data_IF_894293675304
#
_entry.id   IF_894293675304
#
_cell.length_a   1.000
_cell.length_b   1.000
_cell.length_c   1.000
_cell.angle_alpha   90.00
_cell.angle_beta   90.00
_cell.angle_gamma   90.00
#
_symmetry.space_group_name_H-M   'P 1'
#
loop_
_entity.id
_entity.type
_entity.pdbx_description
1 polymer ?
#
# COMPACT_ATOMS: atom_id res chain seq x y z
N UNK A 1 146.53 34.73 166.08
CA UNK A 1 145.66 35.33 165.05
C UNK A 1 146.08 36.16 164.44
N UNK A 2 146.26 36.20 162.92
CA UNK A 2 146.64 37.22 162.35
C UNK A 2 146.08 36.84 160.50
N UNK A 3 145.86 35.24 160.29
CA UNK A 3 145.70 34.63 159.30
C UNK A 3 143.92 34.86 159.05
N UNK A 4 143.59 34.49 160.04
CA UNK A 4 141.80 34.40 159.70
C UNK A 4 140.93 35.76 159.33
N UNK A 5 141.45 36.54 160.14
CA UNK A 5 140.62 38.39 158.96
C UNK A 5 141.37 38.57 157.95
N UNK A 6 142.69 37.89 157.47
CA UNK A 6 142.70 38.43 155.37
C UNK A 6 141.44 37.34 154.78
N UNK A 7 141.38 36.26 155.29
CA UNK A 7 140.41 35.37 154.38
C UNK A 7 139.31 35.95 153.96
N UNK A 8 138.25 36.78 155.07
CA UNK A 8 137.05 37.27 155.08
C UNK A 8 137.21 38.23 154.00
N UNK A 9 137.96 39.08 154.50
CA UNK A 9 138.08 40.21 153.38
C UNK A 9 138.03 39.97 151.63
N UNK A 10 138.39 39.13 151.75
CA UNK A 10 138.58 38.47 149.99
C UNK A 10 137.65 37.93 149.60
N UNK A 11 136.79 37.33 150.78
CA UNK A 11 135.38 36.67 150.22
C UNK A 11 134.54 37.63 149.94
N UNK A 12 134.13 38.15 150.60
CA UNK A 12 133.21 39.63 150.65
C UNK A 12 133.94 40.38 148.92
N UNK A 13 134.86 40.91 148.80
CA UNK A 13 135.06 41.03 147.12
C UNK A 13 134.89 40.55 146.23
N UNK A 14 134.81 39.07 146.61
CA UNK A 14 134.43 38.25 145.03
C UNK A 14 133.03 38.20 145.14
N UNK A 15 132.27 38.11 146.25
CA UNK A 15 130.72 37.95 145.62
C UNK A 15 129.96 39.33 145.16
N UNK A 16 130.96 40.46 145.60
CA UNK A 16 130.11 41.96 144.98
C UNK A 16 130.20 41.98 143.16
N UNK A 17 131.35 41.12 143.02
CA UNK A 17 131.59 41.45 141.60
C UNK A 17 130.94 40.86 141.11
N UNK A 18 130.60 39.38 141.42
CA UNK A 18 129.43 38.25 140.72
C UNK A 18 128.36 39.38 140.72
N UNK A 19 127.60 39.71 141.28
CA UNK A 19 126.41 40.24 141.78
C UNK A 19 126.36 41.03 140.92
N UNK A 20 127.27 41.98 140.36
CA UNK A 20 127.14 43.15 139.41
C UNK A 20 127.18 42.43 138.04
N UNK A 21 128.18 41.24 138.01
CA UNK A 21 128.25 40.63 136.75
C UNK A 21 127.14 40.08 136.14
N UNK A 22 126.11 39.93 137.25
CA UNK A 22 124.66 39.30 137.25
C UNK A 22 123.60 40.16 136.75
N UNK A 23 123.95 41.51 137.58
CA UNK A 23 123.07 42.49 136.95
C UNK A 23 122.97 42.85 135.29
N UNK A 24 124.09 43.12 135.07
CA UNK A 24 124.45 43.36 133.58
C UNK A 24 123.95 42.26 132.37
N UNK A 25 124.66 41.43 133.20
CA UNK A 25 123.47 39.91 132.07
C UNK A 25 122.37 39.53 132.02
N UNK A 26 121.81 40.22 133.03
CA UNK A 26 120.22 40.56 132.97
C UNK A 26 119.63 41.51 132.11
N UNK A 27 120.37 42.58 131.84
CA UNK A 27 119.86 43.90 130.98
C UNK A 27 120.19 43.22 129.79
N UNK A 28 121.68 42.87 129.44
CA UNK A 28 121.84 42.09 128.18
C UNK A 28 120.72 41.48 127.50
N UNK A 29 120.47 40.50 128.31
CA UNK A 29 119.42 39.85 128.22
C UNK A 29 118.25 40.34 127.60
N UNK A 30 117.71 41.06 128.42
CA UNK A 30 116.07 41.66 128.09
C UNK A 30 116.25 42.59 126.77
N UNK A 31 117.34 43.26 126.69
CA UNK A 31 117.44 44.03 124.99
C UNK A 31 117.39 43.34 124.32
N UNK A 32 118.10 42.30 124.00
CA UNK A 32 118.28 40.58 122.95
C UNK A 32 116.59 40.47 122.87
N UNK A 33 115.83 40.17 124.31
CA UNK A 33 114.48 39.48 123.67
C UNK A 33 113.58 40.63 122.82
N UNK A 34 113.93 41.83 123.74
CA UNK A 34 113.02 43.09 123.41
C UNK A 34 113.51 43.26 121.56
N UNK A 35 114.46 43.20 120.94
CA UNK A 35 114.93 43.69 119.51
C UNK A 35 114.66 42.14 119.05
N UNK A 36 114.70 41.09 119.31
CA UNK A 36 114.42 39.53 118.69
C UNK A 36 112.32 39.95 119.19
N UNK A 37 111.90 40.33 119.35
CA UNK A 37 110.28 40.73 119.25
C UNK A 37 110.28 41.36 118.18
N UNK A 38 111.14 42.01 118.14
CA UNK A 38 110.43 43.84 117.55
C UNK A 38 110.64 43.15 116.15
N UNK A 39 112.14 42.30 115.64
CA UNK A 39 112.18 41.72 114.53
C UNK A 39 110.92 40.28 113.81
N UNK A 40 110.98 39.72 115.01
CA UNK A 40 109.60 38.96 114.72
C UNK A 40 108.11 39.20 114.23
N UNK A 41 108.08 40.22 114.90
CA UNK A 41 106.89 40.99 114.63
C UNK A 41 107.15 41.89 112.73
N UNK A 42 107.79 42.25 112.76
CA UNK A 42 108.23 42.77 110.95
C UNK A 42 108.25 41.88 109.84
N UNK A 43 108.66 40.82 110.78
CA UNK A 43 108.69 39.49 109.80
C UNK A 43 107.20 39.39 109.92
N UNK A 44 106.75 38.59 110.63
CA UNK A 44 105.25 38.19 110.70
C UNK A 44 104.13 39.16 109.95
N UNK A 45 104.67 40.92 109.89
CA UNK A 45 103.54 41.58 109.55
C UNK A 45 103.98 41.47 107.69
N UNK A 46 104.99 41.59 107.39
CA UNK A 46 105.61 41.54 105.82
C UNK A 46 104.80 40.16 105.91
N UNK A 47 104.95 38.99 105.84
CA UNK A 47 104.29 37.84 105.72
C UNK A 47 102.83 37.48 105.69
N UNK A 48 102.20 38.57 106.25
CA UNK A 48 100.75 38.85 106.43
C UNK A 48 100.64 39.41 105.18
N UNK A 49 101.06 40.56 105.29
CA UNK A 49 101.19 41.60 103.47
C UNK A 49 100.89 40.50 101.92
N UNK A 50 102.24 40.13 102.29
CA UNK A 50 102.75 38.83 101.58
C UNK A 50 101.20 37.79 101.03
N UNK A 51 100.75 37.33 102.31
CA UNK A 51 99.85 35.87 101.91
C UNK A 51 98.48 36.83 101.79
N UNK A 52 97.84 38.66 102.33
CA UNK A 52 97.20 39.07 101.59
C UNK A 52 97.25 39.36 100.16
N UNK A 53 98.12 39.66 99.85
CA UNK A 53 98.60 40.11 97.98
C UNK A 53 98.30 38.63 97.38
N UNK A 54 98.93 37.57 97.96
CA UNK A 54 98.69 36.32 97.26
C UNK A 54 96.70 35.76 97.14
N UNK A 55 96.02 35.65 98.51
CA UNK A 55 94.57 35.65 98.35
C UNK A 55 93.94 36.84 97.59
N UNK A 56 94.36 38.03 97.24
CA UNK A 56 94.15 39.01 96.56
C UNK A 56 93.57 38.26 95.11
N UNK A 57 95.06 37.59 94.50
CA UNK A 57 95.93 37.28 92.86
C UNK A 57 94.85 36.20 93.07
N UNK A 58 94.68 34.96 93.79
CA UNK A 58 94.33 34.07 94.51
C UNK A 58 92.43 33.97 94.14
N UNK A 59 91.62 34.83 94.27
CA UNK A 59 90.37 35.62 94.23
C UNK A 59 90.43 36.17 92.63
N UNK A 60 91.11 36.62 92.43
CA UNK A 60 91.38 37.34 90.77
C UNK A 60 91.24 36.51 89.74
N UNK A 61 91.98 35.44 90.19
CA UNK A 61 92.24 34.13 89.39
C UNK A 61 90.89 33.40 89.15
N UNK A 62 90.45 32.68 90.40
CA UNK A 62 89.12 32.18 90.80
C UNK A 62 87.73 32.78 89.72
N UNK A 63 87.88 34.12 89.78
CA UNK A 63 86.82 34.72 89.08
C UNK A 63 86.97 35.01 87.54
N UNK A 64 88.38 35.15 86.42
CA UNK A 64 88.31 34.51 85.79
C UNK A 64 88.66 33.38 85.08
N UNK A 65 88.34 32.39 85.80
CA UNK A 65 88.28 31.04 86.27
C UNK A 65 87.19 30.46 85.41
N UNK A 66 85.62 31.62 86.98
CA UNK A 66 84.74 30.85 87.06
C UNK A 66 83.89 32.10 85.47
N UNK A 67 84.29 33.12 84.52
CA UNK A 67 84.15 33.46 83.89
C UNK A 67 84.40 32.89 82.34
N UNK A 68 85.74 32.08 82.50
CA UNK A 68 86.09 31.15 81.37
C UNK A 68 85.32 30.15 81.39
N UNK A 69 84.62 29.60 82.78
CA UNK A 69 84.26 28.67 82.72
C UNK A 69 82.86 28.98 81.82
N UNK A 70 82.03 29.52 82.94
CA UNK A 70 80.84 30.71 81.91
C UNK A 70 81.02 30.87 80.73
N UNK A 71 81.70 31.13 80.18
CA UNK A 71 81.99 31.13 78.56
C UNK A 71 82.35 30.27 78.26
N UNK A 72 82.49 29.21 78.36
CA UNK A 72 83.12 27.98 77.68
C UNK A 72 81.38 27.24 77.78
N UNK A 73 80.79 27.57 78.68
CA UNK A 73 79.84 26.51 78.81
C UNK A 73 78.95 27.25 78.04
N UNK A 74 78.54 28.33 77.66
CA UNK A 74 78.14 29.26 76.70
C UNK A 74 78.17 28.61 75.39
N UNK A 75 79.28 29.21 74.94
CA UNK A 75 79.74 27.84 73.87
C UNK A 75 79.67 26.80 73.21
N UNK A 76 79.84 25.60 74.42
CA UNK A 76 79.59 24.76 74.69
C UNK A 76 78.07 24.35 74.31
N UNK A 77 77.24 25.26 74.63
CA UNK A 77 75.54 25.10 74.46
C UNK A 77 74.82 25.57 73.07
N UNK A 78 75.86 26.69 72.55
CA UNK A 78 75.46 26.88 71.54
C UNK A 78 75.93 26.24 70.29
N UNK A 79 77.22 26.05 70.10
CA UNK A 79 77.48 24.73 69.36
C UNK A 79 76.84 23.60 68.78
N UNK A 80 76.34 23.46 70.42
CA UNK A 80 75.57 22.07 70.51
C UNK A 80 73.85 22.70 69.76
N UNK A 81 73.80 23.55 69.75
CA UNK A 81 72.41 24.50 69.42
C UNK A 81 72.28 24.28 67.98
N UNK A 82 73.51 25.20 67.43
CA UNK A 82 74.20 25.05 65.90
C UNK A 82 74.09 23.74 65.49
N UNK A 83 73.81 22.45 66.46
CA UNK A 83 74.84 21.12 65.31
C UNK A 83 72.96 20.30 65.56
N UNK A 84 72.14 20.85 66.34
CA UNK A 84 70.87 20.61 66.63
C UNK A 84 70.12 20.99 65.48
N UNK A 85 70.43 22.12 64.82
CA UNK A 85 69.75 22.81 64.05
C UNK A 85 69.97 22.34 62.63
N UNK A 86 71.58 22.39 62.85
CA UNK A 86 71.77 21.39 61.55
C UNK A 86 71.46 20.22 60.99
N UNK A 87 71.26 19.53 61.66
CA UNK A 87 70.97 18.29 62.29
C UNK A 87 69.48 18.27 61.62
N UNK A 88 68.39 18.80 62.48
CA UNK A 88 67.19 18.89 61.98
C UNK A 88 66.93 19.40 60.87
N UNK A 89 67.47 20.37 60.00
CA UNK A 89 67.31 21.07 59.05
C UNK A 89 67.61 20.06 57.88
N UNK A 90 68.71 19.28 58.25
CA UNK A 90 69.48 17.85 57.15
C UNK A 90 68.08 16.69 57.52
N UNK A 91 68.03 16.56 58.45
CA UNK A 91 66.69 15.43 58.37
C UNK A 91 65.39 15.75 57.41
N UNK A 92 65.01 17.42 57.45
CA UNK A 92 63.81 17.71 57.44
C UNK A 92 64.18 18.29 55.76
N UNK A 93 65.01 18.10 55.31
CA UNK A 93 65.26 18.41 53.46
C UNK A 93 65.75 17.16 53.21
N UNK A 94 66.61 16.06 53.76
CA UNK A 94 66.05 14.85 53.18
C UNK A 94 64.42 14.14 53.26
N UNK A 95 63.37 14.26 54.21
CA UNK A 95 62.36 14.15 54.32
C UNK A 95 61.57 14.42 53.26
N UNK A 96 61.92 15.86 52.82
CA UNK A 96 61.19 16.82 51.55
C UNK A 96 61.86 16.31 50.50
N UNK A 97 63.02 15.93 50.04
CA UNK A 97 63.46 15.10 48.97
C UNK A 97 63.13 14.41 49.04
N UNK A 98 62.75 13.26 50.20
CA UNK A 98 62.44 11.88 49.91
C UNK A 98 60.88 11.71 49.87
N UNK A 99 59.99 12.86 50.33
CA UNK A 99 58.19 13.09 49.96
C UNK A 99 58.42 13.62 48.46
N UNK A 100 59.38 14.34 48.13
CA UNK A 100 58.93 15.22 46.21
C UNK A 100 59.39 13.56 45.57
N UNK A 101 60.67 12.62 45.74
CA UNK A 101 60.97 11.93 44.75
C UNK A 101 59.56 10.88 44.85
N UNK A 102 58.97 10.12 45.98
CA UNK A 102 57.59 8.98 46.24
C UNK A 102 56.87 9.92 45.43
N UNK A 103 56.48 11.09 45.42
CA UNK A 103 55.57 11.61 45.17
C UNK A 103 55.96 11.66 43.35
N UNK A 104 56.75 11.80 42.84
CA UNK A 104 57.19 12.19 41.30
C UNK A 104 56.81 10.20 40.73
N UNK A 105 57.39 9.42 41.87
CA UNK A 105 57.49 7.96 41.48
C UNK A 105 56.20 7.71 41.58
N UNK A 106 55.18 8.07 42.12
CA UNK A 106 53.54 7.94 41.91
C UNK A 106 52.93 8.98 40.80
N UNK A 107 53.39 9.82 40.62
CA UNK A 107 52.38 10.33 39.73
C UNK A 107 53.01 9.64 37.99
N UNK A 108 54.05 9.08 38.09
CA UNK A 108 54.95 8.53 37.01
C UNK A 108 54.21 7.12 36.93
N UNK A 109 53.53 6.34 37.78
CA UNK A 109 53.37 5.16 37.53
C UNK A 109 51.92 5.72 37.18
N UNK A 110 51.05 6.21 38.02
CA UNK A 110 49.39 7.04 37.28
C UNK A 110 49.48 7.09 35.91
N UNK A 111 50.83 8.11 35.52
CA UNK A 111 50.35 8.71 33.82
C UNK A 111 50.43 7.24 33.56
N UNK A 112 51.31 6.17 33.94
CA UNK A 112 51.92 5.02 33.06
C UNK A 112 50.88 4.41 32.86
N UNK A 113 50.18 4.35 34.09
CA UNK A 113 48.30 3.41 34.27
C UNK A 113 47.53 3.55 33.93
N UNK A 114 47.54 5.19 33.49
CA UNK A 114 46.34 5.65 32.64
C UNK A 114 46.52 5.62 31.48
N UNK A 115 47.85 5.89 30.92
CA UNK A 115 48.58 6.03 29.19
C UNK A 115 48.35 4.02 28.72
N UNK A 116 48.50 3.73 29.93
CA UNK A 116 48.01 1.81 29.42
C UNK A 116 46.57 1.75 29.54
N UNK A 117 45.67 2.12 30.45
CA UNK A 117 44.48 1.85 30.34
C UNK A 117 43.80 2.57 28.96
N UNK A 118 44.07 4.07 28.36
CA UNK A 118 43.60 4.56 27.68
C UNK A 118 43.91 4.06 26.13
N UNK A 119 45.41 3.06 26.32
CA UNK A 119 46.00 2.84 24.91
C UNK A 119 45.12 1.43 24.74
N UNK A 120 44.75 0.55 26.18
CA UNK A 120 44.22 -0.21 25.99
C UNK A 120 42.59 -0.01 25.63
N UNK A 121 42.11 0.68 26.10
CA UNK A 121 40.35 1.25 25.41
C UNK A 121 40.31 1.64 24.29
N UNK A 122 41.27 2.38 23.70
CA UNK A 122 41.41 3.27 22.22
C UNK A 122 41.43 1.11 21.37
N UNK A 123 42.81 0.66 21.81
CA UNK A 123 42.78 -0.78 20.96
C UNK A 123 41.25 -1.56 21.19
N UNK A 124 40.41 -1.52 22.26
CA UNK A 124 39.57 -2.25 21.87
C UNK A 124 38.16 -1.61 21.33
N UNK A 125 38.00 -0.25 21.83
CA UNK A 125 37.66 0.67 20.65
C UNK A 125 37.63 0.53 19.07
N UNK A 126 38.96 0.54 18.50
CA UNK A 126 39.54 0.07 17.16
C UNK A 126 39.50 -1.60 16.71
N UNK A 127 39.27 -2.18 17.40
CA UNK A 127 38.72 -3.74 17.67
C UNK A 127 37.56 -3.51 17.58
N UNK A 128 36.51 -2.84 18.13
CA UNK A 128 35.23 -3.02 17.96
C UNK A 128 34.92 -2.54 16.86
N UNK A 129 35.25 -1.45 16.37
CA UNK A 129 34.80 -0.60 14.90
C UNK A 129 35.27 -1.57 13.57
N UNK A 130 36.68 -2.36 13.58
CA UNK A 130 36.57 -3.24 13.16
C UNK A 130 35.81 -4.20 12.72
N UNK A 131 35.28 -4.82 13.78
CA UNK A 131 34.28 -6.05 13.95
C UNK A 131 32.76 -5.25 13.34
N UNK A 132 32.28 -4.39 13.26
CA UNK A 132 31.30 -3.52 13.18
C UNK A 132 31.59 -3.52 11.37
N UNK A 133 32.82 -2.60 11.09
CA UNK A 133 33.11 -2.66 9.29
C UNK A 133 33.24 -4.04 8.79
N UNK A 134 33.45 -5.15 9.40
CA UNK A 134 33.71 -6.43 9.24
C UNK A 134 32.49 -6.95 8.51
N UNK A 135 31.73 -6.69 9.57
CA UNK A 135 30.24 -7.65 9.67
C UNK A 135 29.30 -6.69 8.49
N UNK A 136 29.32 -5.57 8.67
CA UNK A 136 28.59 -4.41 7.54
C UNK A 136 29.00 -5.08 6.35
N UNK A 137 30.76 -5.15 6.04
CA UNK A 137 30.99 -5.27 4.64
C UNK A 137 30.47 -6.80 4.52
N UNK A 138 30.58 -7.76 5.10
CA UNK A 138 29.78 -8.98 4.95
C UNK A 138 28.90 -9.10 4.81
N UNK A 139 27.83 -8.04 5.34
CA UNK A 139 26.13 -8.02 5.37
C UNK A 139 25.72 -7.61 3.83
N UNK A 140 26.65 -6.32 3.30
CA UNK A 140 26.34 -5.84 2.28
C UNK A 140 27.16 -6.38 1.01
N UNK A 141 27.89 -7.22 1.36
CA UNK A 141 28.32 -8.47 0.41
C UNK A 141 27.15 -9.59 -0.08
N UNK A 142 26.93 -10.40 1.09
CA UNK A 142 25.58 -11.09 1.10
C UNK A 142 24.41 -10.50 0.49
N UNK A 143 24.02 -9.01 0.53
CA UNK A 143 23.15 -8.51 0.18
C UNK A 143 23.23 -8.48 -1.40
N UNK A 144 24.89 -8.22 -1.82
CA UNK A 144 24.51 -7.92 -3.75
C UNK A 144 24.79 -9.52 -3.94
N UNK A 145 25.43 -10.68 -3.03
CA UNK A 145 25.08 -12.09 -4.30
C UNK A 145 23.27 -12.38 -4.05
N UNK A 146 22.58 -11.99 -2.97
CA UNK A 146 21.87 -12.06 -2.77
C UNK A 146 20.58 -11.63 -3.70
N UNK A 147 20.75 -10.59 -4.36
CA UNK A 147 20.17 -9.63 -4.73
C UNK A 147 20.57 -10.22 -6.36
N UNK A 148 22.27 -10.65 -6.54
CA UNK A 148 22.78 -11.00 -8.31
C UNK A 148 21.45 -12.67 -8.65
N UNK A 149 21.92 -13.14 -7.47
CA UNK A 149 21.35 -15.03 -7.74
C UNK A 149 19.55 -14.61 -7.78
N UNK A 150 19.05 -13.65 -7.31
CA UNK A 150 17.53 -13.32 -7.32
C UNK A 150 17.28 -13.08 -8.62
N UNK A 151 18.33 -11.93 -9.22
CA UNK A 151 18.32 -11.17 -10.92
C UNK A 151 18.39 -12.31 -11.85
N UNK A 152 19.43 -13.30 -11.65
CA UNK A 152 20.13 -14.70 -12.02
C UNK A 152 18.61 -15.47 -12.27
N UNK A 153 17.98 -15.89 -10.83
CA UNK A 153 16.98 -16.56 -11.04
C UNK A 153 16.06 -16.44 -12.42
N UNK A 154 15.47 -15.07 -11.64
CA UNK A 154 14.93 -14.08 -12.97
C UNK A 154 15.03 -14.04 -14.38
N UNK A 155 16.31 -13.74 -14.29
CA UNK A 155 16.26 -14.62 -15.92
C UNK A 155 16.41 -15.19 -16.71
N UNK A 156 16.80 -16.89 -15.73
CA UNK A 156 16.50 -17.71 -16.21
C UNK A 156 14.87 -18.31 -16.38
N UNK A 157 13.93 -17.72 -15.08
CA UNK A 157 12.82 -18.02 -15.21
C UNK A 157 12.42 -17.36 -16.60
N UNK A 158 12.89 -16.06 -17.11
CA UNK A 158 12.36 -15.18 -17.81
C UNK A 158 12.87 -15.85 -19.49
N UNK A 159 14.08 -16.35 -19.58
CA UNK A 159 14.36 -16.97 -20.64
C UNK A 159 13.53 -18.90 -20.67
N UNK A 160 13.73 -19.16 -19.77
CA UNK A 160 12.97 -20.69 -20.01
C UNK A 160 11.38 -20.37 -20.09
N UNK A 161 10.75 -19.21 -19.75
CA UNK A 161 9.19 -18.83 -19.73
C UNK A 161 9.08 -18.03 -21.79
N UNK A 162 10.42 -17.96 -22.12
CA UNK A 162 9.95 -16.88 -23.41
C UNK A 162 9.85 -17.80 -24.60
N UNK A 163 9.90 -19.28 -24.81
CA UNK A 163 9.98 -20.29 -25.74
C UNK A 163 8.42 -20.60 -25.70
N UNK A 164 7.81 -20.49 -24.19
CA UNK A 164 6.47 -20.83 -24.06
C UNK A 164 5.75 -20.03 -24.19
N UNK A 165 5.95 -18.76 -23.90
CA UNK A 165 4.75 -17.65 -24.27
C UNK A 165 5.01 -17.35 -26.08
N UNK A 166 6.29 -17.87 -26.41
CA UNK A 166 6.38 -17.27 -27.91
C UNK A 166 5.02 -18.56 -28.78
N UNK A 167 4.98 -19.82 -28.16
CA UNK A 167 4.58 -21.06 -28.62
C UNK A 167 2.97 -20.86 -28.36
N UNK A 168 2.54 -19.94 -27.04
CA UNK A 168 1.22 -19.78 -27.32
C UNK A 168 1.09 -18.74 -27.65
N UNK A 169 1.33 -17.85 -28.16
CA UNK A 169 1.25 -16.53 -28.96
C UNK A 169 1.03 -17.62 -30.60
N UNK A 170 2.41 -18.12 -30.63
CA UNK A 170 1.94 -18.58 -31.95
C UNK A 170 0.69 -19.50 -32.43
N UNK A 171 0.29 -20.33 -31.11
CA UNK A 171 -1.10 -21.03 -31.08
C UNK A 171 -2.32 -20.46 -31.45
N UNK A 172 -2.28 -19.31 -30.06
CA UNK A 172 -3.26 -18.40 -30.29
C UNK A 172 -3.78 -17.63 -31.79
N UNK A 173 -2.37 -17.27 -32.49
CA UNK A 173 -2.74 -16.68 -33.82
C UNK A 173 -2.97 -17.51 -34.67
N UNK A 174 -2.52 -19.11 -34.57
CA UNK A 174 -3.00 -19.80 -35.35
C UNK A 174 -4.86 -20.23 -35.59
N UNK A 175 -5.20 -20.65 -33.47
CA UNK A 175 -6.25 -20.65 -33.85
C UNK A 175 -7.62 -19.68 -33.93
N UNK A 176 -6.88 -18.35 -33.75
CA UNK A 176 -7.75 -16.90 -34.09
C UNK A 176 -7.70 -17.71 -36.16
N UNK A 177 -6.49 -17.69 -36.70
CA UNK A 177 -6.67 -17.90 -38.04
C UNK A 177 -7.66 -19.02 -38.87
N UNK A 178 -7.29 -20.18 -37.71
CA UNK A 178 -8.36 -21.34 -38.46
C UNK A 178 -9.90 -21.24 -38.25
N UNK A 179 -10.14 -19.97 -36.84
CA UNK A 179 -11.67 -19.89 -37.05
C UNK A 179 -11.96 -18.85 -37.42
N UNK A 180 -10.95 -18.02 -38.41
CA UNK A 180 -11.46 -17.06 -39.73
C UNK A 180 -11.46 -17.51 -40.84
N UNK A 181 -10.22 -19.02 -41.12
CA UNK A 181 -10.96 -19.73 -42.47
C UNK A 181 -12.07 -20.31 -42.22
N UNK A 182 -11.87 -21.05 -40.85
CA UNK A 182 -13.26 -21.83 -40.95
C UNK A 182 -15.14 -21.22 -40.95
N UNK A 183 -14.67 -19.88 -40.30
CA UNK A 183 -15.93 -18.88 -40.83
C UNK A 183 -16.21 -18.32 -42.12
N UNK A 184 -15.02 -18.00 -43.11
CA UNK A 184 -14.85 -17.67 -44.28
C UNK A 184 -15.72 -18.62 -44.74
N UNK A 185 -14.79 -19.95 -44.98
CA UNK A 185 -15.23 -21.19 -45.55
C UNK A 185 -17.01 -21.31 -45.44
N UNK A 186 -17.47 -21.25 -44.16
CA UNK A 186 -18.86 -21.63 -43.92
C UNK A 186 -19.70 -20.23 -44.48
N UNK A 187 -19.06 -19.07 -44.50
CA UNK A 187 -19.95 -18.12 -45.37
C UNK A 187 -19.73 -18.26 -46.92
N UNK A 188 -18.75 -19.03 -47.28
CA UNK A 188 -18.61 -18.99 -48.86
C UNK A 188 -19.69 -20.76 -49.29
N UNK A 189 -19.58 -21.43 -48.48
CA UNK A 189 -21.18 -22.40 -48.33
C UNK A 189 -21.87 -22.28 -48.60
N UNK A 190 -22.44 -21.34 -47.50
CA UNK A 190 -23.76 -20.49 -47.15
C UNK A 190 -24.32 -19.76 -48.41
N UNK A 191 -23.48 -19.04 -49.22
CA UNK A 191 -23.78 -18.38 -50.31
C UNK A 191 -23.56 -18.91 -51.57
N UNK A 192 -22.95 -19.99 -51.38
CA UNK A 192 -22.95 -21.29 -52.55
C UNK A 192 -24.52 -21.73 -52.86
N UNK A 193 -24.96 -22.25 -51.54
CA UNK A 193 -26.05 -23.06 -51.25
C UNK A 193 -27.03 -22.00 -51.43
N UNK A 194 -27.04 -20.76 -51.31
CA UNK A 194 -28.13 -19.78 -51.15
C UNK A 194 -28.27 -19.58 -53.15
N UNK A 195 -27.07 -19.30 -53.29
CA UNK A 195 -27.09 -19.22 -54.77
C UNK A 195 -27.67 -20.15 -55.47
N UNK A 196 -27.31 -21.27 -54.92
CA UNK A 196 -28.14 -22.46 -55.80
C UNK A 196 -29.04 -23.21 -55.73
N UNK A 197 -30.01 -22.30 -54.50
CA UNK A 197 -31.35 -22.89 -53.88
C UNK A 197 -31.92 -21.51 -54.62
N UNK A 198 -31.72 -19.87 -54.60
CA UNK A 198 -32.11 -19.21 -55.95
C UNK A 198 -32.26 -19.53 -57.64
N UNK A 199 -31.03 -20.42 -58.04
CA UNK A 199 -31.38 -21.17 -59.31
C UNK A 199 -32.33 -21.77 -59.32
N UNK A 200 -32.46 -22.67 -58.57
CA UNK A 200 -33.30 -23.56 -58.37
C UNK A 200 -34.71 -23.08 -58.24
N UNK A 201 -34.97 -21.90 -58.07
CA UNK A 201 -35.91 -21.78 -57.52
C UNK A 201 -36.38 -20.69 -58.58
N UNK A 202 -35.49 -19.81 -59.51
CA UNK A 202 -35.92 -19.40 -60.49
C UNK A 202 -36.01 -20.15 -61.52
N UNK A 203 -35.49 -21.25 -61.88
CA UNK A 203 -35.53 -22.39 -62.78
C UNK A 203 -37.12 -22.88 -62.80
N UNK A 204 -37.66 -23.17 -61.46
CA UNK A 204 -38.84 -23.78 -61.11
C UNK A 204 -39.57 -22.73 -61.59
N UNK A 205 -39.51 -21.85 -60.98
CA UNK A 205 -40.63 -20.29 -61.81
C UNK A 205 -41.10 -20.54 -63.35
N UNK A 206 -39.46 -20.28 -63.67
CA UNK A 206 -39.29 -20.28 -65.55
C UNK A 206 -39.66 -21.12 -65.83
N UNK A 207 -39.76 -22.77 -65.62
CA UNK A 207 -40.67 -23.98 -66.06
C UNK A 207 -42.04 -23.90 -65.62
N UNK A 208 -42.67 -23.10 -64.27
CA UNK A 208 -43.78 -23.59 -64.36
C UNK A 208 -44.16 -22.21 -64.95
N UNK A 209 -44.11 -21.17 -65.77
CA UNK A 209 -44.60 -19.95 -66.66
C UNK A 209 -44.31 -20.62 -68.46
N UNK A 210 -43.45 -21.72 -68.21
CA UNK A 210 -43.21 -22.10 -69.80
C UNK A 210 -44.57 -22.98 -69.55
N UNK A 211 -44.64 -23.96 -68.62
CA UNK A 211 -45.91 -25.12 -68.95
C UNK A 211 -47.20 -24.07 -68.24
N UNK A 212 -47.63 -23.18 -68.04
CA UNK A 212 -48.77 -22.69 -67.81
C UNK A 212 -49.14 -22.20 -68.85
N UNK A 213 -47.97 -21.22 -70.25
CA UNK A 213 -48.79 -20.79 -71.65
C UNK A 213 -48.58 -22.24 -72.57
N UNK A 214 -47.95 -23.22 -72.27
CA UNK A 214 -48.18 -24.89 -73.34
C UNK A 214 -49.87 -24.84 -72.78
N UNK A 215 -49.94 -24.94 -71.35
CA UNK A 215 -51.28 -25.81 -71.23
C UNK A 215 -52.89 -25.41 -71.81
N UNK A 216 -52.41 -23.74 -71.41
CA UNK A 216 -53.79 -23.03 -71.92
C UNK A 216 -53.94 -22.89 -74.01
N UNK A 217 -52.94 -23.60 -74.51
CA UNK A 217 -53.15 -24.19 -76.05
C UNK A 217 -53.54 -25.44 -76.18
N UNK A 218 -52.86 -26.66 -75.03
CA UNK A 218 -53.45 -27.84 -75.20
C UNK A 218 -54.74 -27.65 -74.56
N UNK A 219 -55.36 -27.20 -73.47
CA UNK A 219 -56.78 -26.86 -72.93
C UNK A 219 -58.18 -26.65 -74.49
N UNK A 220 -57.06 -25.36 -74.90
CA UNK A 220 -57.92 -24.67 -76.17
C UNK A 220 -58.15 -25.70 -76.81
N UNK A 221 -56.90 -27.04 -77.44
CA UNK A 221 -56.89 -27.39 -78.62
C UNK A 221 -57.90 -28.56 -77.85
N UNK A 222 -57.87 -29.11 -76.89
CA UNK A 222 -58.94 -30.05 -76.22
C UNK A 222 -60.48 -29.55 -76.50
N UNK A 223 -60.37 -28.44 -75.71
CA UNK A 223 -61.85 -27.61 -76.16
C UNK A 223 -62.58 -27.42 -77.58
N UNK A 224 -61.84 -27.27 -78.18
CA UNK A 224 -62.13 -26.99 -79.46
C UNK A 224 -62.49 -28.50 -80.01
N UNK A 225 -61.82 -29.10 -80.34
CA UNK A 225 -62.15 -30.67 -80.55
C UNK A 225 -63.32 -31.00 -79.91
N UNK A 226 -63.57 -30.62 -78.71
CA UNK A 226 -64.77 -31.40 -77.99
C UNK A 226 -66.33 -30.59 -78.52
N UNK A 227 -65.83 -29.09 -78.67
CA UNK A 227 -67.11 -28.68 -79.66
C UNK A 227 -67.03 -28.93 -80.63
N UNK A 228 -66.30 -29.07 -81.67
CA UNK A 228 -66.32 -29.41 -82.69
C UNK A 228 -67.47 -30.97 -82.67
N UNK A 229 -66.74 -32.07 -81.96
CA UNK A 229 -67.25 -33.30 -81.41
C UNK A 229 -68.94 -33.30 -81.05
N UNK A 230 -69.66 -31.97 -80.19
CA UNK A 230 -70.61 -31.88 -80.16
C UNK A 230 -71.52 -31.24 -81.60
N UNK A 231 -70.82 -30.30 -82.14
CA UNK A 231 -71.50 -29.34 -83.35
C UNK A 231 -72.13 -30.72 -84.35
N UNK A 232 -70.66 -31.51 -84.44
CA UNK A 232 -71.11 -32.73 -85.60
C UNK A 232 -72.24 -33.46 -85.10
N UNK A 233 -72.21 -33.72 -83.93
CA UNK A 233 -73.54 -34.72 -82.66
C UNK A 233 -74.64 -34.26 -82.66
N UNK A 234 -74.68 -32.77 -82.94
CA UNK A 234 -75.81 -31.42 -83.56
C UNK A 234 -76.30 -31.91 -84.64
N UNK A 235 -75.55 -31.41 -85.69
CA UNK A 235 -75.73 -31.93 -87.17
C UNK A 235 -76.28 -33.44 -87.34
N UNK A 236 -75.70 -34.00 -87.01
CA UNK A 236 -76.41 -35.75 -87.07
C UNK A 236 -77.55 -35.77 -86.57
N UNK A 237 -77.83 -35.05 -85.54
CA UNK A 237 -79.36 -35.34 -84.94
C UNK A 237 -79.83 -34.69 -85.72
N UNK A 238 -79.92 -33.42 -86.19
CA UNK A 238 -80.60 -32.12 -86.90
C UNK A 238 -80.95 -33.23 -88.47
N UNK A 239 -80.38 -33.80 -89.01
CA UNK A 239 -80.22 -34.55 -90.15
C UNK A 239 -81.01 -35.97 -90.04
N UNK A 240 -80.99 -36.76 -88.75
CA UNK A 240 -81.77 -37.91 -88.42
C UNK A 240 -83.32 -37.28 -88.02
N UNK A 241 -83.20 -36.19 -87.54
CA UNK A 241 -84.71 -35.68 -87.53
C UNK A 241 -85.25 -35.07 -88.64
N UNK A 242 -84.19 -34.52 -89.64
CA UNK A 242 -85.05 -33.96 -91.09
C UNK A 242 -85.56 -35.33 -91.41
N UNK A 243 -84.73 -36.49 -91.58
CA UNK A 243 -84.87 -37.72 -92.25
C UNK A 243 -86.02 -38.05 -91.65
N UNK A 244 -86.58 -38.87 -90.33
CA UNK A 244 -87.42 -38.53 -90.07
C UNK A 244 -88.69 -38.18 -90.13
N UNK A 245 -88.98 -36.55 -90.11
CA UNK A 245 -89.78 -35.46 -90.76
C UNK A 245 -90.43 -35.70 -91.88
N UNK A 246 -88.84 -35.90 -92.57
CA UNK A 246 -89.09 -36.39 -94.14
C UNK A 246 -90.10 -37.24 -94.35
N UNK A 247 -89.64 -38.74 -93.41
CA UNK A 247 -90.60 -39.96 -93.88
C UNK A 247 -91.72 -39.80 -93.10
N UNK A 248 -91.71 -39.11 -91.89
CA UNK A 248 -93.37 -39.06 -91.68
C UNK A 248 -94.49 -38.17 -92.92
N UNK A 249 -93.64 -36.75 -92.96
CA UNK A 249 -94.10 -36.01 -94.48
C UNK A 249 -94.98 -36.74 -95.69
N UNK A 250 -93.33 -37.98 -96.38
CA UNK A 250 -93.85 -39.16 -97.24
C UNK A 250 -94.76 -39.66 -97.06
N UNK A 251 -95.18 -40.71 -95.60
CA UNK A 251 -95.78 -41.37 -95.27
C UNK A 251 -97.42 -40.87 -95.27
N UNK A 252 -97.44 -39.69 -94.82
CA UNK A 252 -98.42 -38.85 -94.67
C UNK A 252 -99.17 -38.49 -96.00
N UNK A 253 -98.03 -37.86 -96.90
CA UNK A 253 -98.69 -37.32 -98.57
C UNK A 253 -99.34 -38.78 -99.29
N UNK A 254 -98.50 -39.97 -98.97
CA UNK A 254 -98.66 -41.36 -99.36
C UNK A 254 -100.19 -41.45 -99.48
N UNK A 255 -100.60 -41.86 -98.01
CA UNK A 255 -101.70 -41.82 -97.41
C UNK A 255 -103.01 -40.98 -97.70
N UNK A 256 -102.23 -39.52 -97.81
CA UNK A 256 -103.19 -38.62 -97.54
C UNK A 256 -103.78 -38.27 -98.95
N UNK A 257 -105.50 -38.98 -99.19
CA UNK A 257 -105.93 -39.02 -100.15
C UNK A 257 -106.79 -37.53 -100.55
N UNK A 258 -105.80 -36.81 -101.10
CA UNK A 258 -106.01 -35.26 -101.67
C UNK A 258 -106.91 -35.06 -102.53
N UNK A 259 -108.23 -35.11 -102.02
CA UNK A 259 -109.21 -34.40 -103.04
C UNK A 259 -109.13 -33.02 -102.80
N UNK A 260 -108.45 -32.43 -103.92
CA UNK A 260 -108.43 -30.94 -103.89
C UNK A 260 -109.68 -30.43 -104.26
N UNK A 261 -110.73 -30.07 -103.34
CA UNK A 261 -112.37 -29.58 -104.05
C UNK A 261 -111.89 -28.01 -103.80
N UNK A 262 -111.66 -27.32 -104.78
CA UNK A 262 -111.42 -25.96 -105.22
C UNK A 262 -111.96 -24.66 -104.21
N UNK A 263 -110.66 -23.94 -103.76
CA UNK A 263 -111.65 -23.30 -102.50
C UNK A 263 -110.85 -22.91 -101.39
N UNK A 264 -110.11 -21.93 -101.91
CA UNK A 264 -109.89 -20.25 -100.58
C UNK A 264 -108.56 -20.27 -99.97
N UNK A 265 -107.66 -19.48 -100.76
CA UNK A 265 -106.23 -18.76 -99.44
C UNK A 265 -106.12 -18.07 -98.33
N UNK A 266 -107.39 -18.62 -97.37
CA UNK A 266 -106.99 -17.92 -96.16
C UNK A 266 -106.15 -18.89 -95.32
N UNK A 267 -105.91 -19.90 -95.54
CA UNK A 267 -104.84 -21.17 -94.56
C UNK A 267 -103.51 -21.07 -94.51
N UNK A 268 -102.57 -20.30 -95.73
CA UNK A 268 -101.26 -20.20 -95.55
C UNK A 268 -101.00 -19.08 -94.73
N UNK A 269 -101.45 -17.55 -94.59
CA UNK A 269 -100.96 -16.72 -93.64
C UNK A 269 -101.27 -16.80 -92.70
N UNK A 270 -101.83 -17.78 -91.51
CA UNK A 270 -102.67 -18.20 -90.48
C UNK A 270 -100.71 -18.61 -89.89
N UNK A 271 -100.32 -19.58 -90.16
CA UNK A 271 -99.28 -20.68 -90.33
C UNK A 271 -97.79 -19.56 -90.11
N UNK A 272 -97.76 -19.00 -90.85
CA UNK A 272 -96.36 -18.45 -91.06
C UNK A 272 -96.44 -17.30 -90.23
N UNK A 273 -97.26 -16.70 -89.37
CA UNK A 273 -96.90 -15.76 -88.77
C UNK A 273 -97.18 -16.28 -87.30
N UNK A 274 -96.84 -17.37 -86.49
CA UNK A 274 -96.93 -18.04 -85.42
C UNK A 274 -95.55 -18.38 -84.96
N UNK A 275 -94.44 -18.50 -86.10
CA UNK A 275 -93.63 -18.91 -85.82
C UNK A 275 -92.02 -17.88 -85.55
N UNK A 276 -92.84 -16.65 -85.44
CA UNK A 276 -91.65 -15.06 -85.43
C UNK A 276 -91.63 -14.83 -84.32
N UNK A 277 -93.00 -14.63 -83.44
CA UNK A 277 -93.09 -14.54 -82.28
C UNK A 277 -92.16 -14.78 -81.28
N UNK A 278 -91.56 -15.95 -81.20
CA UNK A 278 -91.26 -16.77 -79.79
C UNK A 278 -89.81 -16.10 -79.88
N UNK A 279 -88.95 -15.90 -80.64
CA UNK A 279 -87.41 -15.78 -80.28
C UNK A 279 -87.13 -13.83 -79.81
N UNK A 280 -87.69 -13.48 -79.63
CA UNK A 280 -87.27 -11.94 -78.63
C UNK A 280 -87.15 -11.66 -77.28
N UNK A 281 -87.69 -12.96 -76.72
CA UNK A 281 -88.04 -12.51 -75.01
C UNK A 281 -86.72 -12.89 -74.23
N UNK A 282 -86.15 -13.74 -74.68
CA UNK A 282 -85.00 -14.63 -73.68
C UNK A 282 -83.90 -13.47 -73.12
N UNK A 283 -83.62 -11.81 -73.79
CA UNK A 283 -82.34 -11.87 -73.41
C UNK A 283 -82.16 -10.03 -72.76
N UNK A 284 -83.42 -9.86 -72.02
CA UNK A 284 -82.93 -9.07 -71.05
C UNK A 284 -83.27 -8.69 -69.70
N UNK A 285 -82.87 -9.85 -69.03
CA UNK A 285 -82.81 -10.01 -67.40
C UNK A 285 -81.42 -10.07 -67.07
N UNK A 286 -80.03 -9.98 -66.42
CA UNK A 286 -80.30 -8.92 -65.97
C UNK A 286 -79.16 -9.08 -64.81
N UNK A 287 -78.19 -8.69 -65.08
CA UNK A 287 -76.81 -8.47 -63.76
C UNK A 287 -76.40 -6.92 -63.29
N UNK A 288 -76.50 -6.97 -62.04
CA UNK A 288 -76.47 -5.53 -61.58
C UNK A 288 -76.25 -6.08 -59.91
N UNK A 289 -75.27 -5.77 -59.02
CA UNK A 289 -74.71 -5.00 -57.94
C UNK A 289 -74.78 -5.17 -56.50
N UNK A 290 -74.34 -5.72 -55.61
CA UNK A 290 -72.99 -5.54 -55.03
C UNK A 290 -72.33 -4.04 -54.26
N UNK A 291 -73.57 -3.63 -53.72
CA UNK A 291 -73.29 -2.14 -52.94
C UNK A 291 -73.43 -2.14 -52.21
N UNK A 292 -73.95 -2.96 -51.11
CA UNK A 292 -74.75 -2.66 -49.90
C UNK A 292 -74.04 -2.95 -48.64
N UNK A 293 -73.20 -3.77 -48.44
CA UNK A 293 -73.33 -4.24 -47.31
C UNK A 293 -71.91 -4.78 -45.98
N UNK A 294 -70.54 -3.63 -46.65
CA UNK A 294 -69.24 -3.85 -45.85
C UNK A 294 -69.08 -2.35 -45.14
N UNK A 295 -70.15 -1.43 -45.22
CA UNK A 295 -70.23 -0.49 -44.42
C UNK A 295 -70.44 -1.14 -42.45
N UNK A 296 -70.60 -1.72 -42.60
CA UNK A 296 -71.34 -2.14 -40.76
C UNK A 296 -70.80 -2.68 -39.63
N UNK A 297 -69.45 -3.02 -40.16
CA UNK A 297 -68.64 -3.56 -38.67
C UNK A 297 -67.56 -2.80 -38.06
N UNK A 298 -67.96 -1.81 -38.17
CA UNK A 298 -66.19 -1.36 -37.41
C UNK A 298 -66.56 0.14 -36.53
N UNK A 299 -68.12 0.13 -36.05
CA UNK A 299 -68.56 1.13 -35.11
C UNK A 299 -69.02 0.77 -33.65
N UNK A 300 -68.65 0.00 -32.64
CA UNK A 300 -69.22 0.09 -31.36
C UNK A 300 -68.19 0.19 -30.82
N UNK A 301 -68.21 1.41 -30.20
CA UNK A 301 -66.56 1.68 -28.56
C UNK A 301 -67.07 1.06 -27.26
N UNK A 302 -66.73 -0.07 -27.03
CA UNK A 302 -67.06 -0.75 -26.01
C UNK A 302 -65.39 -0.58 -25.18
N UNK A 303 -65.44 0.19 -24.01
CA UNK A 303 -64.36 0.58 -22.94
C UNK A 303 -63.87 -1.10 -22.64
N UNK A 304 -64.67 -1.95 -22.15
CA UNK A 304 -64.53 -3.13 -22.23
C UNK A 304 -63.47 -4.22 -23.42
N UNK A 305 -63.60 -3.86 -24.64
CA UNK A 305 -62.66 -4.77 -25.53
C UNK A 305 -61.22 -3.86 -25.04
N UNK A 306 -60.74 -2.55 -25.65
CA UNK A 306 -59.64 -2.20 -24.74
C UNK A 306 -59.24 -2.79 -23.63
N UNK A 307 -59.53 -2.80 -22.73
CA UNK A 307 -59.05 -3.34 -21.19
C UNK A 307 -58.87 -5.10 -21.41
N UNK A 308 -59.32 -5.75 -22.53
CA UNK A 308 -58.80 -6.99 -22.45
C UNK A 308 -57.97 -6.76 -23.27
N UNK A 309 -57.55 -6.34 -24.66
CA UNK A 309 -56.34 -5.87 -25.48
C UNK A 309 -54.98 -5.58 -24.28
N UNK A 310 -55.34 -4.59 -24.00
CA UNK A 310 -53.91 -3.84 -23.19
C UNK A 310 -53.33 -4.99 -22.42
N UNK A 311 -54.70 -6.10 -21.47
CA UNK A 311 -54.30 -7.54 -20.78
C UNK A 311 -53.20 -8.25 -21.47
N UNK A 312 -53.92 -8.68 -22.64
CA UNK A 312 -53.78 -9.54 -23.55
C UNK A 312 -52.00 -9.18 -24.31
N UNK A 313 -51.82 -7.78 -24.50
CA UNK A 313 -50.57 -7.28 -25.16
C UNK A 313 -49.74 -6.92 -23.99
N UNK A 314 -50.21 -6.79 -22.55
CA UNK A 314 -48.97 -6.76 -21.72
C UNK A 314 -48.73 -8.08 -21.01
N UNK A 315 -49.55 -8.85 -21.03
CA UNK A 315 -48.91 -10.78 -20.81
C UNK A 315 -47.69 -11.10 -22.16
N UNK A 316 -47.90 -10.52 -23.24
CA UNK A 316 -47.36 -10.72 -24.43
C UNK A 316 -45.62 -10.32 -24.44
N UNK A 317 -45.61 -8.57 -23.79
CA UNK A 317 -44.55 -8.31 -23.74
C UNK A 317 -43.47 -8.55 -22.05
N UNK A 318 -44.06 -9.40 -21.20
CA UNK A 318 -43.79 -10.14 -19.94
C UNK A 318 -43.80 -9.00 -18.73
N UNK A 319 -44.26 -7.55 -19.12
CA UNK A 319 -44.27 -6.54 -18.25
C UNK A 319 -44.92 -6.70 -16.97
N UNK A 320 -44.73 -6.43 -15.41
CA UNK A 320 -45.16 -6.67 -14.57
C UNK A 320 -46.38 -5.97 -14.27
N UNK A 321 -47.31 -6.05 -13.69
CA UNK A 321 -48.33 -5.00 -13.52
C UNK A 321 -48.03 -3.70 -12.56
N UNK A 322 -46.70 -3.65 -11.96
CA UNK A 322 -45.77 -2.92 -10.96
C UNK A 322 -45.14 -1.89 -11.35
N UNK A 323 -44.58 -2.63 -12.88
CA UNK A 323 -44.11 -1.45 -13.71
C UNK A 323 -45.09 -0.12 -14.15
N UNK A 324 -46.00 -0.19 -14.78
CA UNK A 324 -47.12 0.37 -15.55
C UNK A 324 -48.11 1.07 -14.25
N UNK A 325 -48.28 0.95 -12.96
CA UNK A 325 -49.19 0.89 -12.25
C UNK A 325 -49.28 2.81 -12.04
N UNK A 326 -48.20 3.17 -11.69
CA UNK A 326 -47.92 4.84 -11.73
C UNK A 326 -47.45 5.73 -13.16
N UNK A 327 -48.29 5.06 -14.22
CA UNK A 327 -47.75 5.91 -15.67
C UNK A 327 -49.78 6.08 -16.10
N UNK A 328 -49.41 7.09 -16.73
CA UNK A 328 -51.38 7.38 -17.60
C UNK A 328 -51.30 6.43 -18.88
N UNK A 329 -52.47 5.74 -19.14
CA UNK A 329 -53.34 5.04 -20.08
C UNK A 329 -52.17 5.20 -21.54
N UNK A 330 -52.28 6.67 -21.81
CA UNK A 330 -51.41 7.28 -23.10
C UNK A 330 -49.52 7.20 -22.53
N UNK A 331 -49.33 7.03 -21.57
CA UNK A 331 -47.97 6.66 -21.26
C UNK A 331 -47.51 5.20 -20.98
N UNK A 332 -48.52 4.94 -20.93
CA UNK A 332 -48.82 3.51 -20.96
C UNK A 332 -48.33 2.86 -22.45
N UNK A 333 -49.20 2.95 -23.15
CA UNK A 333 -49.38 3.04 -24.67
C UNK A 333 -48.29 3.47 -25.11
N UNK A 334 -47.34 4.23 -25.29
CA UNK A 334 -46.51 4.74 -25.54
C UNK A 334 -44.85 4.14 -25.51
N UNK A 335 -44.89 4.03 -24.24
CA UNK A 335 -43.52 2.96 -23.65
C UNK A 335 -44.14 1.78 -24.31
N UNK A 336 -44.99 1.30 -24.92
CA UNK A 336 -45.07 -0.44 -25.65
C UNK A 336 -45.44 -0.19 -26.99
N UNK A 337 -45.65 1.07 -27.76
CA UNK A 337 -45.22 1.16 -28.94
C UNK A 337 -43.82 1.55 -29.18
N UNK A 338 -42.69 2.05 -27.85
CA UNK A 338 -41.59 1.95 -28.24
C UNK A 338 -41.09 0.33 -27.71
N UNK A 339 -41.61 -0.40 -27.17
CA UNK A 339 -40.81 -1.86 -27.18
C UNK A 339 -41.51 -2.60 -28.12
N UNK A 340 -42.09 -2.46 -28.44
CA UNK A 340 -42.63 -2.99 -30.15
C UNK A 340 -42.11 -3.65 -31.43
N UNK A 341 -40.91 -4.96 -31.47
CA UNK A 341 -40.76 -4.90 -32.58
C UNK A 341 -40.78 -5.19 -33.90
N UNK A 342 -42.94 -5.42 -34.22
CA UNK A 342 -43.38 -5.70 -35.36
C UNK A 342 -44.15 -4.39 -35.64
N UNK A 343 -44.34 -4.05 -37.14
CA UNK A 343 -45.11 -2.81 -37.41
C UNK A 343 -46.71 -3.41 -37.27
N UNK A 344 -46.93 -4.28 -37.38
CA UNK A 344 -48.53 -4.43 -37.09
C UNK A 344 -48.83 -4.11 -36.21
N UNK A 345 -47.64 -4.26 -35.18
CA UNK A 345 -48.31 -3.99 -33.20
C UNK A 345 -48.21 -2.81 -33.21
N UNK A 346 -47.20 -2.26 -33.66
CA UNK A 346 -46.97 -0.58 -33.59
C UNK A 346 -48.38 0.25 -34.24
N UNK A 347 -48.68 -0.45 -35.37
CA UNK A 347 -49.93 0.22 -36.08
C UNK A 347 -51.09 0.05 -34.97
N UNK A 348 -51.40 -1.03 -34.46
CA UNK A 348 -52.96 -1.53 -33.49
C UNK A 348 -52.62 -0.81 -32.67
N UNK A 349 -51.10 -0.27 -31.79
CA UNK A 349 -51.03 0.00 -30.57
C UNK A 349 -50.98 1.79 -30.89
N UNK A 350 -51.09 1.97 -32.11
CA UNK A 350 -51.39 3.51 -32.40
C UNK A 350 -52.69 4.13 -32.47
N UNK A 351 -53.18 3.08 -33.10
CA UNK A 351 -54.51 2.94 -33.34
C UNK A 351 -55.51 3.52 -31.56
N UNK A 352 -54.94 2.19 -30.94
CA UNK A 352 -55.53 2.54 -29.62
C UNK A 352 -55.52 3.13 -28.78
N UNK A 353 -53.98 4.04 -29.18
CA UNK A 353 -53.74 5.51 -28.58
C UNK A 353 -55.16 6.40 -29.14
N UNK A 354 -55.09 6.79 -29.77
CA UNK A 354 -55.91 7.74 -30.67
C UNK A 354 -57.28 7.21 -30.22
N UNK A 355 -57.46 5.95 -30.25
CA UNK A 355 -58.98 5.86 -28.91
C UNK A 355 -59.29 5.95 -28.13
N UNK A 356 -57.71 5.95 -27.10
CA UNK A 356 -57.62 6.23 -25.57
C UNK A 356 -57.90 7.92 -25.32
N UNK A 357 -57.73 8.50 -26.74
CA UNK A 357 -57.26 10.20 -26.55
C UNK A 357 -58.83 10.84 -26.63
N UNK A 358 -59.55 9.80 -27.86
CA UNK A 358 -61.06 10.22 -28.07
C UNK A 358 -62.08 9.68 -27.17
N UNK A 359 -61.69 8.36 -26.71
CA UNK A 359 -62.36 8.40 -25.00
C UNK A 359 -62.31 9.02 -24.00
N UNK A 360 -61.35 10.00 -23.80
CA UNK A 360 -60.89 10.95 -22.89
C UNK A 360 -60.30 10.15 -21.42
N UNK A 361 -60.20 8.78 -21.65
CA UNK A 361 -59.40 7.46 -20.50
C UNK A 361 -57.92 8.32 -21.20
N UNK A 362 -56.91 8.88 -21.67
CA UNK A 362 -55.60 8.90 -22.00
C UNK A 362 -55.04 9.01 -20.72
N UNK A 363 -55.54 10.27 -19.59
CA UNK A 363 -55.23 10.95 -18.53
C UNK A 363 -54.85 10.29 -17.49
N UNK A 364 -56.30 8.88 -17.57
CA UNK A 364 -56.60 7.82 -16.16
C UNK A 364 -54.93 7.58 -15.76
N UNK A 365 -54.87 7.02 -14.76
CA UNK A 365 -53.95 6.18 -13.96
C UNK A 365 -54.12 4.63 -14.07
N UNK A 366 -53.20 4.01 -15.01
CA UNK A 366 -53.31 2.21 -15.05
C UNK A 366 -54.08 1.79 -14.01
N UNK A 367 -53.13 1.93 -13.21
CA UNK A 367 -53.50 1.11 -11.83
C UNK A 367 -55.05 1.49 -11.40
N UNK A 368 -55.75 2.49 -11.61
CA UNK A 368 -57.22 2.45 -11.68
C UNK A 368 -58.04 2.32 -12.50
N UNK A 369 -57.81 2.38 -13.83
CA UNK A 369 -58.18 1.53 -14.96
C UNK A 369 -58.07 0.32 -15.22
N UNK A 370 -57.08 -0.22 -14.57
CA UNK A 370 -57.05 -2.26 -14.17
C UNK A 370 -57.67 -2.54 -13.10
N UNK A 371 -57.38 -1.85 -12.28
CA UNK A 371 -57.67 -2.40 -11.19
C UNK A 371 -59.48 -2.42 -10.60
N UNK A 372 -59.94 -1.53 -11.49
CA UNK A 372 -61.59 -1.53 -11.01
C UNK A 372 -62.78 -2.47 -11.44
N UNK A 373 -62.51 -3.84 -11.04
CA UNK A 373 -63.02 -4.79 -11.94
C UNK A 373 -62.50 -5.95 -10.60
N UNK A 374 -62.23 -5.86 -9.19
CA UNK A 374 -62.97 -7.26 -8.63
C UNK A 374 -64.46 -7.05 -8.42
N UNK A 375 -65.42 -7.41 -9.21
CA UNK A 375 -66.68 -7.95 -9.01
C UNK A 375 -67.13 -8.32 -10.06
#
# INVERSE_FOLDING_TARGET
MAEQNKLHQIIVAQRNKERTDAVEQVRVQKERQLEDIEREKVVTLNDIEKQKAVEIEKKNIQEVIRQRVAVQKEVVAEEQRVKDTEEFATAEREKKVAITLAKADAEQELVKQVKAAEAQRRAAELIAQKKVIEAEGEQNANVKLAAEKKALAEGITAETAAPGLAEAQVLEAKAVATEKQGTAEATVMRLKFEADADGITKKAEAMKLFNESGREHEEFKIRANIEKEIALAEIQIRKDIAEAQAAVVAEALKNAKVDIVGGETAFFDKIVNAITAGKAVDRTVGSSRVLGDIKGTFFRSDPGYFRRQIRKWCDQFGLSTADLKNLSVAAALAKLTALADSDDVRAGLKTLAEHAEKAGIGSEIVGEFLGGAEA
#
